data_IF_377608122271
#
_entry.id   IF_377608122271
#
_cell.length_a   1.000
_cell.length_b   1.000
_cell.length_c   1.000
_cell.angle_alpha   90.00
_cell.angle_beta   90.00
_cell.angle_gamma   90.00
#
_symmetry.space_group_name_H-M   'P 1'
#
loop_
_entity.id
_entity.type
_entity.pdbx_description
1 polymer ?
#
# COMPACT_ATOMS: atom_id res chain seq x y z
N UNK A 1 -24.08 20.89 -10.55
CA UNK A 1 -22.69 21.78 -9.72
C UNK A 1 -21.03 20.89 -10.14
N UNK A 2 -20.35 21.61 -10.60
CA UNK A 2 -18.85 21.12 -10.63
C UNK A 2 -18.48 20.28 -9.86
N UNK A 3 -17.32 19.34 -10.46
CA UNK A 3 -16.72 18.18 -9.55
C UNK A 3 -15.83 19.02 -9.12
N UNK A 4 -14.85 18.67 -8.64
CA UNK A 4 -13.45 19.39 -7.10
C UNK A 4 -12.63 18.11 -6.99
N UNK A 5 -11.59 18.54 -7.48
CA UNK A 5 -10.40 17.27 -7.06
C UNK A 5 -10.08 17.54 -5.12
N UNK A 6 -9.66 16.66 -4.48
CA UNK A 6 -9.89 16.83 -3.27
C UNK A 6 -9.21 15.48 -3.15
N UNK A 7 -8.05 15.99 -1.89
CA UNK A 7 -6.89 14.82 -0.92
C UNK A 7 -8.23 13.99 -0.53
N UNK A 8 -7.49 12.18 -0.93
CA UNK A 8 -8.41 11.08 0.06
C UNK A 8 -7.22 10.80 1.03
N UNK A 9 -7.07 11.65 2.40
CA UNK A 9 -6.31 10.66 3.83
C UNK A 9 -6.59 9.69 3.39
N UNK A 10 -5.33 9.00 3.70
CA UNK A 10 -4.99 7.32 3.70
C UNK A 10 -5.25 6.96 4.89
N UNK A 11 -5.26 7.74 6.45
CA UNK A 11 -5.88 7.05 7.37
C UNK A 11 -7.63 6.97 7.36
N UNK A 12 -7.88 7.84 6.68
CA UNK A 12 -9.53 7.62 6.52
C UNK A 12 -9.72 6.45 5.77
N UNK A 13 -9.25 5.72 4.77
CA UNK A 13 -9.54 4.43 4.17
C UNK A 13 -9.26 3.34 4.47
N UNK A 14 -10.29 3.01 4.78
CA UNK A 14 -10.31 1.10 5.41
C UNK A 14 -9.90 0.35 4.29
N UNK A 15 -10.26 0.22 3.07
CA UNK A 15 -10.44 -0.90 2.34
C UNK A 15 -10.37 -0.57 1.02
N UNK A 16 -9.47 -0.91 -0.02
CA UNK A 16 -8.84 -0.83 -1.08
C UNK A 16 -10.20 -2.00 -1.80
N UNK A 17 -10.45 -2.00 -3.42
CA UNK A 17 -11.05 -2.78 -4.31
C UNK A 17 -10.29 -2.56 -5.57
N UNK A 18 -10.06 -3.33 -6.35
CA UNK A 18 -9.75 -3.10 -8.00
C UNK A 18 -11.18 -2.55 -8.43
N UNK A 19 -11.00 -1.29 -9.52
CA UNK A 19 -11.90 -0.45 -9.91
C UNK A 19 -12.78 -1.51 -10.42
N UNK A 20 -14.23 -1.39 -10.78
CA UNK A 20 -14.69 -2.60 -11.42
C UNK A 20 -14.93 -2.60 -12.70
N UNK A 21 -15.09 -0.89 -13.23
CA UNK A 21 -14.68 -0.85 -14.80
C UNK A 21 -13.09 -0.56 -15.25
N UNK A 22 -13.12 -1.48 -16.07
CA UNK A 22 -11.89 -1.39 -16.73
C UNK A 22 -11.29 -0.05 -17.30
N UNK A 23 -11.92 1.12 -17.51
CA UNK A 23 -11.98 2.11 -17.94
C UNK A 23 -12.43 2.91 -17.12
N UNK A 24 -12.96 3.04 -15.76
CA UNK A 24 -13.17 3.74 -14.71
C UNK A 24 -12.45 4.83 -14.76
N UNK A 25 -12.79 6.31 -14.74
CA UNK A 25 -11.99 7.34 -14.55
C UNK A 25 -11.02 7.05 -13.23
N UNK A 26 -11.43 6.86 -11.64
CA UNK A 26 -10.55 6.40 -10.73
C UNK A 26 -9.74 4.34 -11.17
N UNK A 27 -8.28 4.72 -10.13
CA UNK A 27 -7.94 3.71 -10.22
C UNK A 27 -8.42 2.68 -9.22
N UNK A 28 -8.94 3.10 -8.70
CA UNK A 28 -9.56 2.01 -7.21
C UNK A 28 -10.57 2.53 -6.64
N UNK A 29 -11.62 1.71 -5.92
CA UNK A 29 -12.55 1.96 -5.10
C UNK A 29 -12.16 1.44 -3.62
N UNK A 30 -12.66 2.92 -2.29
CA UNK A 30 -12.32 2.72 -1.31
C UNK A 30 -13.94 2.70 -0.55
N UNK A 31 -13.62 1.84 0.47
CA UNK A 31 -14.62 2.40 1.95
C UNK A 31 -13.77 3.12 2.37
N UNK A 32 -14.14 3.93 2.91
CA UNK A 32 -13.91 5.13 4.19
C UNK A 32 -14.19 4.50 5.44
N UNK A 33 -14.00 4.54 6.47
CA UNK A 33 -14.11 4.30 7.78
C UNK A 33 -15.61 4.92 8.62
N UNK A 34 -15.98 5.66 7.40
CA UNK A 34 -17.67 6.11 8.55
C UNK A 34 -18.14 5.49 7.18
N UNK A 35 -17.90 4.74 6.86
CA UNK A 35 -18.89 3.87 5.80
C UNK A 35 -19.30 4.64 4.22
N UNK A 36 -18.57 5.16 4.06
CA UNK A 36 -18.71 6.31 2.64
C UNK A 36 -17.91 5.36 1.71
N UNK A 37 -17.85 5.52 0.59
CA UNK A 37 -16.76 4.95 -0.62
C UNK A 37 -16.74 5.91 -1.73
N UNK A 38 -15.93 6.08 -2.14
CA UNK A 38 -15.62 6.78 -3.32
C UNK A 38 -14.28 5.93 -4.28
N UNK A 39 -13.96 6.90 -5.56
CA UNK A 39 -13.33 6.18 -6.46
C UNK A 39 -11.89 6.71 -5.61
N UNK A 40 -11.12 6.58 -5.95
CA UNK A 40 -9.88 7.16 -5.81
C UNK A 40 -9.00 6.74 -6.93
N UNK A 41 -8.23 8.09 -7.19
CA UNK A 41 -6.33 8.19 -7.86
C UNK A 41 -5.17 7.84 -6.63
N UNK A 42 -4.04 7.93 -7.19
CA UNK A 42 -2.60 8.37 -6.95
C UNK A 42 -2.14 9.02 -7.53
N UNK A 43 -0.99 9.82 -6.82
CA UNK A 43 0.10 10.65 -7.92
C UNK A 43 1.31 9.29 -7.21
N UNK A 44 1.95 10.30 -8.24
CA UNK A 44 3.83 9.83 -7.73
C UNK A 44 4.11 10.31 -6.54
N UNK A 45 3.55 10.69 -5.41
CA UNK A 45 4.04 11.54 -4.27
C UNK A 45 3.56 10.03 -3.05
N UNK A 46 2.55 9.68 -3.31
CA UNK A 46 1.98 8.82 -3.09
C UNK A 46 0.62 9.28 -2.47
N UNK A 47 -0.05 10.45 -2.52
CA UNK A 47 -0.73 11.18 -2.47
C UNK A 47 -2.82 10.09 -3.21
N UNK A 48 -3.24 10.01 -2.14
CA UNK A 48 -4.51 9.80 -2.79
C UNK A 48 -5.39 10.89 -3.21
N UNK A 49 -6.26 10.75 -3.79
CA UNK A 49 -7.22 11.95 -4.35
C UNK A 49 -8.28 11.35 -4.83
N UNK A 50 -9.86 12.05 -4.81
CA UNK A 50 -10.91 11.71 -5.71
C UNK A 50 -11.19 13.08 -6.63
N UNK A 51 -12.24 12.97 -7.59
CA UNK A 51 -12.87 14.17 -8.29
C UNK A 51 -14.84 13.62 -7.73
N UNK A 52 -15.32 14.57 -7.03
CA UNK A 52 -16.54 14.36 -5.99
C UNK A 52 -17.25 15.53 -6.40
N UNK A 53 -18.48 15.45 -6.64
CA UNK A 53 -19.57 17.11 -6.17
C UNK A 53 -20.33 16.69 -4.95
N UNK A 54 -20.09 15.47 -3.99
CA UNK A 54 -20.24 14.98 -2.66
C UNK A 54 -20.35 16.71 -1.88
N UNK A 55 -20.87 16.99 -1.17
CA UNK A 55 -20.96 17.88 -0.31
C UNK A 55 -20.03 17.15 1.06
N UNK A 56 -21.10 16.16 1.27
CA UNK A 56 -21.03 15.36 2.64
C UNK A 56 -19.15 14.53 2.27
N UNK A 57 -19.31 14.06 1.57
CA UNK A 57 -17.79 13.42 1.39
C UNK A 57 -16.57 14.59 1.36
N UNK A 58 -17.03 16.09 0.13
CA UNK A 58 -15.80 17.26 0.87
C UNK A 58 -15.91 17.04 2.21
N UNK A 59 -16.68 17.51 3.03
CA UNK A 59 -17.05 18.27 4.25
C UNK A 59 -16.26 17.09 4.94
N UNK A 60 -16.39 16.12 5.02
CA UNK A 60 -15.63 14.67 5.68
C UNK A 60 -14.37 14.23 5.39
N UNK A 61 -13.95 14.81 4.28
CA UNK A 61 -12.28 14.55 3.88
C UNK A 61 -11.22 16.14 4.69
N UNK A 62 -12.20 16.91 4.52
CA UNK A 62 -11.58 18.51 4.89
C UNK A 62 -11.93 18.35 6.33
N UNK A 63 -12.59 17.74 7.06
CA UNK A 63 -12.45 17.88 8.81
C UNK A 63 -11.46 17.01 9.18
N UNK A 64 -10.75 15.89 8.53
CA UNK A 64 -9.68 15.23 8.96
C UNK A 64 -8.35 15.40 8.22
N UNK A 65 -7.34 15.23 9.49
CA UNK A 65 -5.83 15.52 9.06
C UNK A 65 -5.53 14.47 8.28
N UNK A 66 -4.63 14.45 7.35
CA UNK A 66 -3.82 13.93 6.49
C UNK A 66 -2.26 13.86 7.72
N UNK A 67 -2.68 12.31 8.08
CA UNK A 67 -1.14 11.92 8.26
C UNK A 67 -0.13 11.41 7.33
N UNK A 68 0.92 12.31 7.48
CA UNK A 68 2.61 12.09 6.46
C UNK A 68 2.85 9.94 6.87
N UNK A 69 3.28 9.42 5.98
CA UNK A 69 3.91 8.11 6.18
C UNK A 69 4.92 7.95 5.43
N UNK A 70 6.00 7.29 6.66
CA UNK A 70 7.74 7.87 6.35
C UNK A 70 8.06 6.03 5.62
N UNK A 71 8.37 6.27 4.09
CA UNK A 71 9.00 5.25 3.45
C UNK A 71 10.56 5.02 3.41
N UNK A 72 11.01 4.10 3.29
CA UNK A 72 12.58 4.33 3.23
C UNK A 72 12.81 3.78 2.01
N UNK A 73 11.99 3.01 1.25
CA UNK A 73 12.34 2.87 -0.49
C UNK A 73 10.51 3.27 -0.79
N UNK A 74 10.98 3.78 -2.28
CA UNK A 74 10.12 3.95 -3.34
C UNK A 74 10.52 4.06 -4.65
N UNK A 75 9.54 3.70 -5.70
CA UNK A 75 9.80 3.85 -7.27
C UNK A 75 8.80 4.21 -8.23
N UNK A 76 7.95 4.51 -7.18
CA UNK A 76 6.38 4.87 -7.85
C UNK A 76 5.33 3.78 -8.21
N UNK A 77 5.95 2.34 -7.93
CA UNK A 77 5.06 1.09 -8.10
C UNK A 77 4.88 0.59 -6.85
N UNK A 78 6.15 0.57 -6.44
CA UNK A 78 6.58 -0.45 -5.01
C UNK A 78 7.07 0.89 -4.09
N UNK A 79 6.34 0.39 -2.93
CA UNK A 79 7.34 1.30 -2.27
C UNK A 79 7.37 0.55 -0.51
N UNK A 80 8.34 0.25 0.40
CA UNK A 80 8.32 -0.24 2.10
C UNK A 80 8.75 0.75 3.00
N UNK A 81 8.01 0.73 3.80
CA UNK A 81 7.82 1.35 4.65
C UNK A 81 7.76 0.43 6.46
N UNK A 82 8.18 1.64 7.27
CA UNK A 82 8.09 0.75 8.87
C UNK A 82 6.66 0.03 9.14
N UNK A 83 6.47 -0.76 9.89
CA UNK A 83 5.01 -0.92 10.40
C UNK A 83 5.00 -0.36 11.46
N UNK A 84 3.69 0.00 11.29
CA UNK A 84 3.29 1.55 12.40
C UNK A 84 1.69 1.13 13.29
N UNK A 85 1.40 1.27 14.13
CA UNK A 85 0.56 0.96 15.18
C UNK A 85 -1.04 1.26 14.19
N UNK A 86 -0.60 1.56 13.16
CA UNK A 86 -1.81 1.79 12.09
C UNK A 86 -2.54 0.40 11.24
N UNK A 87 -1.04 -0.48 10.86
CA UNK A 87 -1.14 -1.40 10.15
C UNK A 87 -1.52 -2.58 11.15
N UNK A 88 -1.76 -2.39 12.43
CA UNK A 88 -2.54 -3.91 12.94
C UNK A 88 -4.19 -4.09 12.47
N UNK A 89 -4.77 -3.19 12.26
CA UNK A 89 -6.23 -3.28 11.60
C UNK A 89 -5.92 -4.39 10.50
N UNK A 90 -5.28 -3.92 9.39
CA UNK A 90 -5.01 -4.70 8.45
C UNK A 90 -4.14 -5.86 8.48
N UNK A 91 -3.52 -6.38 9.74
CA UNK A 91 -2.67 -7.38 10.26
C UNK A 91 -3.90 -8.29 10.65
N UNK A 92 -4.87 -8.03 11.31
CA UNK A 92 -5.83 -8.55 12.06
C UNK A 92 -6.60 -9.08 10.84
N UNK A 93 -7.25 -8.24 10.09
CA UNK A 93 -8.08 -8.62 8.56
C UNK A 93 -7.12 -10.04 7.80
N UNK A 94 -6.00 -9.84 8.00
CA UNK A 94 -5.04 -10.73 7.17
C UNK A 94 -4.91 -12.18 7.92
N UNK A 95 -5.33 -12.15 9.28
CA UNK A 95 -5.12 -13.47 9.98
C UNK A 95 -6.56 -14.59 8.97
N UNK A 96 -7.32 -13.82 8.56
CA UNK A 96 -8.51 -14.65 7.76
C UNK A 96 -8.22 -14.99 6.54
N UNK A 97 -6.95 -14.83 5.61
CA UNK A 97 -6.15 -14.91 4.78
C UNK A 97 -5.29 -15.95 4.47
N UNK A 98 -5.25 -16.65 3.71
CA UNK A 98 -4.11 -17.43 3.22
C UNK A 98 -2.78 -16.67 2.20
N UNK A 99 -1.84 -16.29 2.79
CA UNK A 99 -0.66 -15.45 1.90
C UNK A 99 -0.04 -16.29 0.94
N UNK A 100 0.41 -15.20 -0.25
CA UNK A 100 0.75 -15.87 -1.32
C UNK A 100 2.30 -15.40 -0.59
N UNK A 101 2.90 -16.74 0.12
CA UNK A 101 4.58 -16.70 0.59
C UNK A 101 5.82 -16.56 -0.24
N UNK A 102 6.82 -15.97 -0.41
CA UNK A 102 8.20 -15.77 -1.13
C UNK A 102 8.95 -15.72 0.46
N UNK A 103 10.05 -17.10 0.12
CA UNK A 103 11.38 -16.89 0.58
C UNK A 103 12.76 -16.69 0.28
N UNK A 104 13.49 -15.59 0.98
CA UNK A 104 14.74 -15.51 0.10
C UNK A 104 15.82 -15.30 0.78
N UNK A 105 16.61 -15.84 0.62
CA UNK A 105 18.14 -15.62 1.11
C UNK A 105 18.82 -14.71 1.03
N UNK A 106 18.85 -13.38 2.36
CA UNK A 106 19.72 -12.75 2.35
C UNK A 106 21.13 -12.56 3.04
N UNK A 107 21.73 -11.85 2.28
CA UNK A 107 23.13 -11.82 3.06
C UNK A 107 23.45 -11.49 4.03
N UNK A 108 24.83 -11.94 4.88
CA UNK A 108 24.92 -11.34 5.80
C UNK A 108 24.70 -9.92 6.24
N UNK A 109 25.22 -8.91 5.70
CA UNK A 109 25.05 -7.60 5.41
C UNK A 109 23.97 -6.96 4.76
N UNK A 110 22.98 -6.47 5.24
CA UNK A 110 22.10 -5.42 5.03
C UNK A 110 21.61 -4.84 5.73
N UNK A 111 20.49 -3.52 4.96
CA UNK A 111 20.13 -2.57 5.86
C UNK A 111 18.84 -2.19 6.32
N UNK A 112 18.51 -3.65 5.42
CA UNK A 112 16.78 -3.83 5.64
C UNK A 112 16.06 -3.74 6.91
N UNK A 113 15.09 -3.57 7.71
CA UNK A 113 14.88 -3.48 9.00
C UNK A 113 14.19 -5.04 8.82
N UNK A 114 14.03 -5.44 10.31
CA UNK A 114 13.00 -6.86 10.23
C UNK A 114 11.95 -7.33 10.39
N UNK A 115 11.08 -6.19 10.40
CA UNK A 115 9.81 -5.98 9.91
C UNK A 115 9.25 -4.69 8.95
N UNK A 116 8.43 -4.93 7.87
CA UNK A 116 7.98 -3.99 6.84
C UNK A 116 6.77 -4.34 6.41
N UNK A 117 6.14 -3.19 5.91
CA UNK A 117 5.33 -3.24 4.77
C UNK A 117 5.32 -3.06 3.40
N UNK A 118 4.79 -3.93 2.49
CA UNK A 118 4.70 -3.87 1.06
C UNK A 118 3.99 -3.44 0.46
N UNK A 119 4.11 -2.31 -0.43
CA UNK A 119 3.06 -1.78 -0.55
C UNK A 119 3.29 -1.17 -2.22
N UNK A 120 2.18 -1.37 -2.84
CA UNK A 120 1.78 -1.65 -4.13
C UNK A 120 1.00 -0.43 -4.54
N UNK A 121 1.70 0.46 -5.49
CA UNK A 121 0.91 2.31 -5.86
C UNK A 121 0.06 2.46 -4.66
N UNK A 122 1.15 2.62 -3.28
CA UNK A 122 1.17 2.72 -2.40
C UNK A 122 0.00 2.33 -1.31
N UNK A 123 -0.46 1.12 -1.67
CA UNK A 123 -1.74 0.16 -1.02
C UNK A 123 -1.10 -0.53 -0.24
N UNK A 124 -0.90 -0.85 0.96
CA UNK A 124 -0.65 -1.78 1.78
C UNK A 124 -1.32 -3.08 1.28
N UNK A 125 -0.21 -4.11 0.69
CA UNK A 125 -0.86 -5.50 0.04
C UNK A 125 -0.22 -6.53 0.97
N UNK A 126 0.92 -6.34 1.59
CA UNK A 126 1.32 -7.35 2.65
C UNK A 126 2.84 -6.63 3.29
N UNK A 127 3.44 -7.85 4.31
CA UNK A 127 4.54 -7.11 4.90
C UNK A 127 5.81 -8.40 4.39
N UNK A 128 6.81 -7.92 5.10
CA UNK A 128 8.18 -8.68 5.02
C UNK A 128 8.60 -9.17 6.17
N UNK A 129 8.93 -10.12 7.14
CA UNK A 129 9.70 -10.45 7.58
C UNK A 129 11.22 -11.24 7.60
N UNK A 130 12.29 -10.78 8.25
CA UNK A 130 13.49 -10.92 8.42
C UNK A 130 13.63 -11.76 9.62
N UNK A 131 14.38 -13.01 9.79
CA UNK A 131 14.62 -13.99 10.49
C UNK A 131 16.09 -14.97 10.07
N UNK A 132 17.09 -14.49 11.20
CA UNK A 132 18.11 -15.09 10.44
C UNK A 132 18.52 -14.66 8.81
N UNK A 133 18.79 -15.07 7.96
CA UNK A 133 19.08 -15.33 6.80
C UNK A 133 18.21 -15.62 5.54
N UNK A 134 16.94 -15.38 6.44
CA UNK A 134 15.35 -15.66 5.27
C UNK A 134 14.48 -14.64 5.37
N UNK A 135 14.53 -13.89 4.40
CA UNK A 135 13.34 -12.82 4.48
C UNK A 135 11.97 -13.64 3.62
N UNK A 136 11.11 -13.35 4.74
CA UNK A 136 9.57 -14.02 4.18
C UNK A 136 9.08 -13.06 4.07
N UNK A 137 8.29 -13.06 2.83
CA UNK A 137 7.59 -11.94 2.44
C UNK A 137 5.88 -12.51 2.04
N UNK A 138 4.74 -11.62 2.96
CA UNK A 138 3.79 -12.57 2.61
C UNK A 138 2.76 -11.48 2.15
N UNK A 139 1.93 -11.93 1.17
CA UNK A 139 1.12 -10.76 0.75
C UNK A 139 -0.33 -11.38 0.75
N UNK A 140 -1.04 -11.14 0.97
CA UNK A 140 -2.61 -10.82 1.17
C UNK A 140 -3.56 -9.84 0.10
N UNK A 141 -3.41 -8.82 -0.12
CA UNK A 141 -4.11 -8.96 -0.80
C UNK A 141 -4.14 -9.32 -2.79
N UNK A 142 -4.56 -10.07 -3.28
CA UNK A 142 -4.24 -10.83 -4.11
C UNK A 142 -5.13 -10.49 -5.67
N UNK A 143 -6.27 -9.40 -4.82
CA UNK A 143 -6.98 -8.86 -6.04
C UNK A 143 -6.17 -7.69 -6.71
N UNK A 144 -5.07 -6.98 -5.81
CA UNK A 144 -4.80 -5.57 -6.13
C UNK A 144 -3.58 -5.62 -6.99
N UNK A 145 -2.91 -6.99 -6.89
CA UNK A 145 -0.84 -7.40 -6.73
C UNK A 145 -1.11 -8.84 -7.55
N UNK A 146 -0.81 -8.59 -8.78
CA UNK A 146 -0.65 -9.80 -9.36
C UNK A 146 0.99 -11.02 -9.11
N UNK A 147 1.21 -12.00 -9.80
CA UNK A 147 2.36 -13.09 -9.20
C UNK A 147 3.37 -12.16 -10.26
N UNK A 148 3.37 -11.53 -11.05
CA UNK A 148 4.22 -10.89 -12.35
C UNK A 148 4.83 -9.92 -11.61
N UNK A 149 4.01 -8.79 -11.18
CA UNK A 149 4.53 -7.73 -9.97
C UNK A 149 4.93 -7.60 -8.85
N UNK A 150 4.82 -9.18 -8.32
CA UNK A 150 5.63 -9.64 -6.89
C UNK A 150 7.32 -10.27 -7.49
N UNK A 151 7.42 -10.71 -8.25
CA UNK A 151 8.45 -11.08 -9.09
C UNK A 151 9.16 -9.94 -9.10
N UNK A 152 8.51 -8.65 -9.91
CA UNK A 152 9.49 -7.85 -10.34
C UNK A 152 9.93 -7.02 -8.56
N UNK A 153 9.00 -6.98 -7.79
CA UNK A 153 9.60 -6.43 -6.64
C UNK A 153 10.28 -7.11 -6.07
N UNK A 154 10.37 -8.27 -5.56
CA UNK A 154 11.54 -9.19 -5.46
C UNK A 154 12.26 -8.76 -5.84
N UNK A 155 12.92 -8.96 -7.49
CA UNK A 155 14.22 -8.53 -8.19
C UNK A 155 14.39 -7.14 -7.91
N UNK A 156 13.85 -6.09 -7.56
CA UNK A 156 14.14 -4.80 -7.08
C UNK A 156 14.86 -4.77 -5.51
N UNK A 157 13.99 -5.84 -4.82
CA UNK A 157 14.34 -5.69 -3.16
C UNK A 157 16.00 -6.45 -3.25
N UNK A 158 16.26 -7.31 -3.95
CA UNK A 158 17.71 -8.44 -4.29
C UNK A 158 18.56 -7.53 -4.92
N UNK A 159 18.13 -6.63 -6.11
CA UNK A 159 19.27 -5.83 -6.38
C UNK A 159 19.29 -4.29 -5.10
N UNK A 160 18.82 -3.83 -4.78
CA UNK A 160 18.92 -2.97 -3.81
C UNK A 160 19.69 -3.82 -2.59
N UNK A 161 19.26 -4.68 -1.92
CA UNK A 161 20.51 -5.50 -1.17
C UNK A 161 21.76 -5.49 -1.71
N UNK A 162 22.01 -6.28 -2.72
CA UNK A 162 22.94 -6.31 -3.34
C UNK A 162 24.03 -4.97 -3.74
N UNK A 163 23.33 -3.41 -4.21
CA UNK A 163 23.93 -2.44 -4.47
C UNK A 163 24.29 -1.79 -2.78
N UNK A 164 23.99 -2.38 -1.88
CA UNK A 164 24.37 -1.76 0.09
C UNK A 164 25.72 -2.38 0.21
N UNK A 165 26.65 -3.92 -0.31
CA UNK A 165 27.04 -4.18 -0.14
C UNK A 165 28.58 -4.20 -0.95
N UNK A 166 28.29 -2.69 -1.46
CA UNK A 166 29.66 -2.40 -2.49
C UNK A 166 30.10 -0.72 -1.79
#
# INVERSE_FOLDING_TARGET
MKSIEIKVPRNLIQKFYPHPEPYGDGNYVVDLINGMYTDVFYREEGDFFTITNDNKLISYLKKNQVKSRDYFFRNGVYSLRLKEDIDNKNMEDWKLTTPILIELEMPQEHKLPNEFMFCFYWIEVGYATIKDRTMTLRVYEKDLIHMIDIGVAIDLIIESIKNTTN
#
